data_IF_886968462525
#
_entry.id   IF_886968462525
#
_cell.length_a   1.000
_cell.length_b   1.000
_cell.length_c   1.000
_cell.angle_alpha   90.00
_cell.angle_beta   90.00
_cell.angle_gamma   90.00
#
_symmetry.space_group_name_H-M   'P 1'
#
loop_
_entity.id
_entity.type
_entity.pdbx_description
1 polymer ?
#
# COMPACT_ATOMS: atom_id res chain seq x y z
N UNK A 1 -19.04 9.19 17.67
CA UNK A 1 -19.15 7.54 18.45
C UNK A 1 -17.28 7.58 17.84
N UNK A 2 -16.21 7.54 19.05
CA UNK A 2 -15.41 7.63 19.16
C UNK A 2 -14.54 6.92 18.08
N UNK A 3 -13.40 6.95 17.37
CA UNK A 3 -12.26 6.68 16.65
C UNK A 3 -11.57 5.44 17.22
N UNK A 4 -11.56 5.70 19.15
CA UNK A 4 -11.00 4.76 19.81
C UNK A 4 -11.90 3.72 19.46
N UNK A 5 -13.58 3.54 19.63
CA UNK A 5 -14.03 2.77 19.24
C UNK A 5 -13.97 1.43 18.35
N UNK A 6 -13.96 2.08 17.26
CA UNK A 6 -13.52 1.66 15.91
C UNK A 6 -11.88 0.76 15.75
N UNK A 7 -11.24 1.73 16.51
CA UNK A 7 -9.73 0.74 16.37
C UNK A 7 -9.93 -0.68 17.23
N UNK A 8 -10.19 -0.37 18.39
CA UNK A 8 -10.58 -1.52 19.29
C UNK A 8 -11.51 -2.52 18.64
N UNK A 9 -12.79 -2.04 17.87
CA UNK A 9 -13.45 -3.22 17.31
C UNK A 9 -12.70 -3.68 16.32
N UNK A 10 -11.98 -2.81 15.23
CA UNK A 10 -10.89 -3.42 14.51
C UNK A 10 -9.89 -4.55 14.72
N UNK A 11 -9.09 -4.31 15.75
CA UNK A 11 -8.04 -5.04 16.33
C UNK A 11 -8.92 -6.18 17.21
N UNK A 12 -9.88 -6.49 17.64
CA UNK A 12 -10.99 -7.52 17.86
C UNK A 12 -11.19 -8.34 16.15
N UNK A 13 -11.67 -7.75 16.18
CA UNK A 13 -11.84 -8.60 14.28
C UNK A 13 -10.89 -9.03 13.64
N UNK A 14 -9.86 -8.66 13.83
CA UNK A 14 -8.55 -8.69 13.26
C UNK A 14 -7.63 -9.69 13.65
N UNK A 15 -7.70 -10.08 15.19
CA UNK A 15 -7.20 -11.23 16.36
C UNK A 15 -8.25 -12.54 15.68
N UNK A 16 -9.50 -12.95 15.02
CA UNK A 16 -10.28 -14.02 14.98
C UNK A 16 -8.91 -14.98 13.97
N UNK A 17 -8.29 -14.76 12.75
CA UNK A 17 -7.82 -15.65 12.42
C UNK A 17 -6.47 -15.85 12.85
N UNK A 18 -5.81 -14.86 13.27
CA UNK A 18 -4.76 -15.29 14.47
C UNK A 18 -4.92 -16.41 15.88
N UNK A 19 -6.14 -15.57 16.08
CA UNK A 19 -6.60 -17.00 17.46
C UNK A 19 -6.99 -18.47 16.85
N UNK A 20 -7.29 -18.74 15.45
CA UNK A 20 -7.81 -19.38 14.78
C UNK A 20 -6.14 -20.41 14.40
N UNK A 21 -5.12 -19.54 14.29
CA UNK A 21 -3.63 -19.73 13.80
C UNK A 21 -3.04 -20.67 15.27
N UNK A 22 -3.56 -19.76 16.28
CA UNK A 22 -2.90 -20.45 17.90
C UNK A 22 -3.68 -21.71 18.45
N UNK A 23 -5.04 -21.98 17.75
CA UNK A 23 -5.63 -22.79 18.42
C UNK A 23 -5.06 -24.64 17.15
N UNK A 24 -4.99 -23.89 15.76
CA UNK A 24 -4.81 -24.77 15.07
C UNK A 24 -2.70 -25.50 14.90
N UNK A 25 -2.55 -24.17 15.55
CA UNK A 25 -0.64 -24.62 15.72
C UNK A 25 -1.08 -25.54 16.92
N UNK A 26 -1.75 -25.02 18.19
CA UNK A 26 -1.68 -25.73 19.79
C UNK A 26 -2.49 -27.82 18.75
N UNK A 27 -3.52 -27.97 18.56
CA UNK A 27 -3.57 -29.12 18.21
C UNK A 27 -2.97 -29.77 17.36
N UNK A 28 -2.10 -29.12 16.76
CA UNK A 28 -0.95 -29.58 15.65
C UNK A 28 0.07 -29.95 16.81
N UNK A 29 0.25 -29.38 17.34
CA UNK A 29 1.36 -29.98 18.83
C UNK A 29 0.96 -31.00 19.52
N UNK A 30 -0.10 -31.35 19.74
CA UNK A 30 -0.42 -32.24 20.64
C UNK A 30 -0.81 -33.42 19.76
N UNK A 31 -0.96 -33.55 18.34
CA UNK A 31 -1.19 -34.17 17.96
C UNK A 31 0.09 -35.30 17.57
N UNK A 32 1.10 -34.41 17.39
CA UNK A 32 2.49 -34.76 17.49
C UNK A 32 2.72 -35.83 18.30
N UNK A 33 2.74 -34.98 19.76
CA UNK A 33 2.68 -35.25 20.77
C UNK A 33 2.23 -36.84 21.33
N UNK A 34 0.94 -37.04 20.94
CA UNK A 34 0.09 -38.24 21.27
C UNK A 34 0.73 -39.57 20.07
N UNK A 35 0.89 -38.69 19.06
CA UNK A 35 1.16 -39.69 17.82
C UNK A 35 2.81 -40.35 18.42
N UNK A 36 3.82 -39.61 18.66
CA UNK A 36 4.75 -39.76 19.19
C UNK A 36 4.74 -40.80 20.42
N UNK A 37 3.64 -41.14 21.26
CA UNK A 37 3.88 -42.26 22.25
C UNK A 37 2.74 -43.05 21.57
N UNK A 38 2.03 -43.08 20.28
CA UNK A 38 1.13 -44.15 19.72
C UNK A 38 2.27 -45.32 18.53
N UNK A 39 2.72 -46.69 18.83
CA UNK A 39 3.90 -47.93 18.45
C UNK A 39 2.57 -48.30 17.52
N UNK A 40 1.63 -48.27 17.22
CA UNK A 40 0.98 -49.61 16.01
C UNK A 40 1.23 -49.09 14.74
N UNK A 41 2.04 -50.35 13.91
CA UNK A 41 1.86 -50.44 12.53
C UNK A 41 0.45 -49.93 11.36
N UNK A 42 0.87 -49.80 10.47
CA UNK A 42 0.11 -49.33 9.51
C UNK A 42 -0.41 -50.38 8.10
N UNK A 43 -1.29 -50.39 7.70
CA UNK A 43 -1.43 -51.43 6.43
C UNK A 43 -1.14 -51.06 4.83
N UNK A 44 -0.69 -51.49 3.72
CA UNK A 44 0.35 -50.68 2.66
C UNK A 44 -0.78 -50.09 1.71
N UNK A 45 -2.64 -50.31 1.44
CA UNK A 45 -3.45 -49.66 0.83
C UNK A 45 -2.86 -48.05 1.37
N UNK A 46 -2.97 -47.63 2.67
CA UNK A 46 -2.56 -46.83 3.34
C UNK A 46 -1.97 -45.74 2.67
N UNK A 47 -1.01 -45.90 1.73
CA UNK A 47 0.15 -45.55 0.94
C UNK A 47 -0.29 -44.80 0.11
N UNK A 48 -0.83 -45.41 -1.09
CA UNK A 48 -1.13 -45.16 -2.13
C UNK A 48 -2.29 -43.82 -2.21
N UNK A 49 -3.17 -44.11 -0.74
CA UNK A 49 -4.10 -42.95 -0.97
C UNK A 49 -3.67 -41.52 -0.26
N UNK A 50 -2.58 -41.42 0.40
CA UNK A 50 -1.85 -40.29 0.58
C UNK A 50 -1.55 -39.70 -0.33
N UNK A 51 -0.66 -40.34 -1.03
CA UNK A 51 -0.13 -39.98 -2.43
C UNK A 51 -1.00 -39.10 -3.47
N UNK A 52 -2.18 -39.82 -3.32
CA UNK A 52 -3.24 -39.05 -3.99
C UNK A 52 -4.05 -37.91 -3.38
N UNK A 53 -4.08 -38.19 -1.86
CA UNK A 53 -4.44 -36.79 -1.35
C UNK A 53 -3.74 -35.57 -1.23
N UNK A 54 -1.76 -36.13 -1.28
CA UNK A 54 -1.51 -34.76 -1.25
C UNK A 54 -1.17 -33.93 -2.50
N UNK A 55 -1.39 -34.83 -3.98
CA UNK A 55 -1.50 -34.43 -5.14
C UNK A 55 -2.56 -33.37 -5.38
N UNK A 56 -3.78 -33.68 -4.77
CA UNK A 56 -4.83 -33.14 -4.81
C UNK A 56 -4.86 -32.15 -4.43
N UNK A 57 -4.50 -32.04 -2.90
CA UNK A 57 -4.47 -30.38 -2.09
C UNK A 57 -3.26 -29.71 -2.39
N UNK A 58 -2.12 -30.11 -3.37
CA UNK A 58 -1.08 -29.27 -3.70
C UNK A 58 -1.80 -28.53 -5.20
N UNK A 59 -2.29 -28.96 -5.99
CA UNK A 59 -3.64 -28.79 -6.89
C UNK A 59 -4.47 -27.45 -6.82
N UNK A 60 -5.02 -28.08 -5.18
CA UNK A 60 -6.36 -26.90 -4.60
C UNK A 60 -5.18 -25.69 -4.30
N UNK A 61 -4.00 -25.54 -3.49
CA UNK A 61 -3.19 -24.85 -3.21
C UNK A 61 -2.94 -24.13 -4.26
N UNK A 62 -2.42 -23.98 -5.26
CA UNK A 62 -2.12 -23.47 -6.38
C UNK A 62 -3.51 -22.67 -6.85
N UNK A 63 -4.77 -23.15 -7.21
CA UNK A 63 -5.49 -22.61 -7.33
C UNK A 63 -6.26 -21.55 -6.23
N UNK A 64 -5.77 -21.77 -5.14
CA UNK A 64 -6.13 -20.80 -3.91
C UNK A 64 -5.38 -19.28 -3.99
N UNK A 65 -3.56 -19.99 -4.39
CA UNK A 65 -3.21 -18.55 -4.61
C UNK A 65 -3.21 -18.08 -5.70
N UNK A 66 -3.63 -18.59 -7.07
CA UNK A 66 -4.11 -18.08 -8.43
C UNK A 66 -5.57 -17.13 -8.01
N UNK A 67 -6.40 -17.90 -6.70
CA UNK A 67 -7.57 -16.55 -6.80
C UNK A 67 -6.98 -15.58 -5.77
N UNK A 68 -5.38 -15.60 -4.93
CA UNK A 68 -5.20 -14.33 -4.37
C UNK A 68 -4.64 -13.45 -5.60
N UNK A 69 -3.82 -13.70 -6.35
CA UNK A 69 -3.10 -13.17 -6.98
C UNK A 69 -4.28 -12.17 -8.09
N UNK A 70 -5.42 -12.90 -8.48
CA UNK A 70 -6.51 -12.04 -8.91
C UNK A 70 -7.18 -10.97 -8.15
N UNK A 71 -7.82 -11.63 -7.22
CA UNK A 71 -7.98 -10.47 -6.29
C UNK A 71 -6.86 -9.45 -5.88
N UNK A 72 -5.71 -9.15 -6.17
CA UNK A 72 -4.76 -8.35 -5.70
C UNK A 72 -5.00 -7.40 -6.78
N UNK A 73 -5.31 -8.22 -8.38
CA UNK A 73 -4.81 -7.38 -9.42
C UNK A 73 -6.14 -6.26 -9.12
N UNK A 74 -7.40 -6.90 -9.43
CA UNK A 74 -8.74 -6.10 -9.12
C UNK A 74 -8.71 -5.24 -7.91
N UNK A 75 -7.87 -5.53 -6.72
CA UNK A 75 -8.05 -4.62 -5.38
C UNK A 75 -6.66 -3.22 -6.10
N UNK A 76 -6.02 -3.93 -7.15
CA UNK A 76 -4.62 -2.61 -7.90
C UNK A 76 -5.54 -1.65 -8.64
N UNK A 77 -6.39 -2.04 -9.57
CA UNK A 77 -7.12 -1.74 -10.82
C UNK A 77 -8.25 -0.38 -10.10
N UNK A 78 -8.66 -1.36 -8.63
CA UNK A 78 -9.56 -0.05 -8.28
C UNK A 78 -9.18 0.61 -7.41
N UNK A 79 -7.85 0.52 -6.51
CA UNK A 79 -6.77 1.82 -5.99
C UNK A 79 -6.48 2.98 -7.23
N UNK A 80 -6.02 2.55 -8.27
CA UNK A 80 -5.34 3.20 -9.26
C UNK A 80 -6.14 3.82 -10.32
N UNK A 81 -7.92 3.27 -9.92
CA UNK A 81 -8.63 4.18 -10.61
C UNK A 81 -9.15 5.10 -9.95
N UNK A 82 -9.40 4.76 -8.35
CA UNK A 82 -9.99 5.96 -7.50
C UNK A 82 -8.18 6.99 -7.02
N UNK A 83 -7.42 6.62 -7.72
CA UNK A 83 -6.08 7.59 -7.01
C UNK A 83 -5.85 8.40 -8.76
N UNK A 84 -6.71 7.92 -9.83
CA UNK A 84 -6.81 8.44 -11.14
C UNK A 84 -7.97 9.52 -10.97
N UNK A 85 -9.28 9.06 -10.35
CA UNK A 85 -10.30 10.11 -10.24
C UNK A 85 -10.10 10.99 -9.14
N UNK A 86 -9.31 10.87 -8.24
CA UNK A 86 -8.68 11.87 -6.95
C UNK A 86 -7.89 13.03 -7.98
N UNK A 87 -6.71 12.85 -8.74
CA UNK A 87 -6.65 13.20 -9.48
C UNK A 87 -6.88 14.57 -10.03
N UNK A 88 -8.33 13.81 -11.11
CA UNK A 88 -9.24 14.65 -11.61
C UNK A 88 -10.03 16.29 -11.02
N UNK A 89 -10.00 15.68 -9.46
CA UNK A 89 -10.61 17.12 -8.78
C UNK A 89 -9.70 17.83 -8.52
N UNK A 90 -8.23 17.49 -7.94
CA UNK A 90 -6.86 18.43 -7.79
C UNK A 90 -6.91 19.56 -9.52
N UNK A 91 -6.82 18.39 -10.20
CA UNK A 91 -6.74 19.49 -11.55
C UNK A 91 -8.02 20.60 -11.91
N UNK A 92 -9.14 19.61 -11.20
CA UNK A 92 -9.96 21.06 -11.09
C UNK A 92 -10.23 22.09 -10.65
N UNK A 93 -9.78 21.54 -9.04
CA UNK A 93 -9.45 23.00 -8.02
C UNK A 93 -8.05 23.33 -8.50
N UNK A 94 -7.33 23.07 -9.44
CA UNK A 94 -5.85 24.31 -9.70
C UNK A 94 -6.77 24.87 -10.49
N UNK A 95 -7.31 24.64 -11.61
CA UNK A 95 -8.55 24.77 -12.37
C UNK A 95 -8.93 26.60 -12.02
N UNK A 96 -9.58 26.25 -11.31
CA UNK A 96 -10.12 27.02 -10.34
C UNK A 96 -9.46 28.29 -10.01
N UNK A 97 -7.92 27.82 -8.99
CA UNK A 97 -7.30 28.72 -8.24
C UNK A 97 -6.57 29.54 -9.81
N UNK A 98 -5.88 29.05 -10.87
CA UNK A 98 -5.33 29.79 -12.07
C UNK A 98 -6.10 30.57 -12.53
N UNK A 99 -7.68 30.41 -12.70
CA UNK A 99 -8.61 31.08 -13.05
C UNK A 99 -8.72 32.50 -12.43
N UNK A 100 -8.81 31.86 -10.56
CA UNK A 100 -9.29 32.93 -10.25
C UNK A 100 -7.96 34.21 -9.74
N UNK A 101 -7.16 33.70 -10.10
CA UNK A 101 -5.19 34.49 -9.92
C UNK A 101 -5.41 35.11 -11.51
N UNK A 102 -6.01 34.77 -12.66
CA UNK A 102 -6.04 35.48 -13.76
C UNK A 102 -7.17 36.40 -13.28
N UNK A 103 -8.68 36.51 -12.59
CA UNK A 103 -8.81 37.59 -12.46
C UNK A 103 -8.62 38.63 -11.51
N UNK A 104 -7.74 37.93 -10.55
CA UNK A 104 -6.75 39.21 -9.73
C UNK A 104 -5.83 39.92 -10.13
N UNK A 105 -4.80 39.09 -11.65
CA UNK A 105 -3.95 40.23 -12.09
C UNK A 105 -4.76 40.92 -13.08
N UNK A 106 -5.79 40.40 -13.37
CA UNK A 106 -6.41 41.52 -14.74
C UNK A 106 -7.08 42.93 -13.78
N UNK A 107 -7.52 42.74 -12.66
CA UNK A 107 -8.41 43.61 -11.91
C UNK A 107 -7.56 44.40 -11.19
N UNK A 108 -6.08 44.09 -10.86
CA UNK A 108 -5.44 44.43 -9.78
C UNK A 108 -4.26 44.85 -10.42
N UNK A 109 -3.90 44.72 -11.49
CA UNK A 109 -2.64 44.59 -12.17
C UNK A 109 -2.99 45.35 -13.39
N UNK A 110 -3.41 45.10 -14.23
CA UNK A 110 -3.94 45.73 -15.43
C UNK A 110 -4.68 46.84 -15.25
N UNK A 111 -6.14 46.56 -14.96
CA UNK A 111 -7.47 47.30 -14.82
C UNK A 111 -6.68 48.80 -13.50
N UNK A 112 -6.14 48.26 -12.74
CA UNK A 112 -6.01 49.42 -11.41
C UNK A 112 -4.88 50.03 -11.91
N UNK A 113 -3.93 49.50 -12.86
CA UNK A 113 -3.17 49.95 -13.48
C UNK A 113 -3.42 51.12 -14.35
N UNK A 114 -4.22 51.34 -15.38
CA UNK A 114 -5.23 52.42 -16.43
C UNK A 114 -5.54 53.29 -15.28
N UNK A 115 -6.86 52.73 -14.27
CA UNK A 115 -7.38 53.56 -13.35
C UNK A 115 -6.45 54.43 -12.63
N UNK A 116 -5.32 53.80 -12.00
CA UNK A 116 -4.16 54.80 -11.49
C UNK A 116 -3.93 55.99 -12.62
N UNK A 117 -3.46 55.31 -13.58
CA UNK A 117 -3.11 56.53 -15.15
C UNK A 117 -4.17 57.33 -15.10
N UNK A 118 -5.34 57.45 -14.88
CA UNK A 118 -6.91 57.97 -15.38
C UNK A 118 -6.60 58.76 -14.18
N UNK A 119 -6.53 58.52 -12.65
CA UNK A 119 -6.10 59.52 -11.46
C UNK A 119 -5.22 60.40 -11.64
N UNK A 120 -3.98 59.82 -11.91
CA UNK A 120 -3.21 61.06 -12.14
C UNK A 120 -3.51 62.22 -13.42
N UNK A 121 -4.52 62.33 -13.78
CA UNK A 121 -4.68 63.40 -14.87
C UNK A 121 -5.71 64.23 -14.60
N UNK A 122 -6.59 63.47 -13.18
CA UNK A 122 -7.43 63.96 -12.33
C UNK A 122 -6.66 64.88 -11.31
N UNK A 123 -5.87 64.72 -10.91
CA UNK A 123 -5.31 65.62 -10.14
C UNK A 123 -4.61 66.94 -10.34
N UNK A 124 -4.83 67.26 -12.35
CA UNK A 124 -4.81 68.26 -12.63
C UNK A 124 -5.40 69.51 -12.75
N UNK A 125 -4.85 70.97 -12.65
CA UNK A 125 -6.14 72.07 -12.15
C UNK A 125 -7.30 72.15 -13.25
N UNK A 126 -8.42 71.95 -12.66
CA UNK A 126 -9.86 71.90 -13.74
C UNK A 126 -10.67 73.69 -13.34
N UNK A 127 -11.22 74.19 -14.47
CA UNK A 127 -11.87 75.16 -14.10
C UNK A 127 -13.40 75.28 -13.84
N UNK A 128 -13.94 73.34 -14.12
CA UNK A 128 -15.46 73.38 -13.94
C UNK A 128 -15.11 72.45 -12.56
N UNK A 129 -15.53 72.88 -11.86
CA UNK A 129 -15.19 72.03 -10.23
C UNK A 129 -16.48 71.40 -10.07
N UNK A 130 -17.82 71.94 -10.51
CA UNK A 130 -19.27 70.65 -10.09
C UNK A 130 -18.68 69.56 -10.77
N UNK A 131 -18.60 69.22 -12.71
CA UNK A 131 -18.13 68.42 -13.35
C UNK A 131 -16.95 67.57 -12.72
N UNK A 132 -15.89 68.23 -12.34
CA UNK A 132 -14.65 67.22 -11.58
C UNK A 132 -15.40 66.53 -10.56
N UNK A 133 -16.22 67.03 -9.45
CA UNK A 133 -16.39 66.62 -8.71
C UNK A 133 -17.45 65.02 -9.00
N UNK A 134 -18.13 65.39 -10.09
CA UNK A 134 -19.04 64.22 -10.28
C UNK A 134 -18.28 63.11 -10.84
N UNK A 135 -17.28 63.66 -11.74
CA UNK A 135 -16.35 62.66 -12.43
C UNK A 135 -15.69 61.65 -11.82
N UNK A 136 -14.45 62.47 -10.87
CA UNK A 136 -13.86 61.66 -9.52
C UNK A 136 -14.93 60.97 -8.44
N UNK A 137 -16.16 61.24 -8.49
CA UNK A 137 -16.64 60.09 -7.67
C UNK A 137 -17.34 58.96 -8.28
N UNK A 138 -17.62 59.31 -10.25
CA UNK A 138 -17.58 58.04 -10.54
C UNK A 138 -15.91 57.44 -10.51
N UNK A 139 -15.20 57.80 -10.77
CA UNK A 139 -14.10 57.26 -10.74
C UNK A 139 -13.23 56.62 -9.34
N UNK A 140 -13.73 57.33 -8.10
CA UNK A 140 -13.74 56.78 -6.91
C UNK A 140 -14.28 55.30 -7.41
N UNK A 141 -15.92 55.38 -6.95
CA UNK A 141 -16.90 54.17 -6.97
C UNK A 141 -16.04 52.98 -8.29
N UNK A 142 -15.82 53.53 -9.19
CA UNK A 142 -14.97 52.75 -10.71
C UNK A 142 -13.58 51.82 -10.20
N UNK A 143 -13.15 52.47 -9.21
CA UNK A 143 -11.35 51.95 -7.99
C UNK A 143 -12.18 50.49 -7.28
N UNK A 144 -13.20 51.35 -6.35
CA UNK A 144 -13.57 50.17 -5.10
C UNK A 144 -14.31 49.38 -5.46
N UNK A 145 -14.84 49.18 -6.57
CA UNK A 145 -15.97 47.88 -7.77
C UNK A 145 -14.86 47.43 -7.88
N UNK A 146 -13.43 47.56 -8.60
CA UNK A 146 -12.64 46.91 -9.17
C UNK A 146 -11.55 46.03 -8.01
N UNK A 147 -11.75 46.83 -6.83
CA UNK A 147 -10.95 45.89 -5.80
C UNK A 147 -12.05 44.74 -5.15
N UNK A 148 -13.27 45.26 -5.23
CA UNK A 148 -14.35 44.43 -4.21
C UNK A 148 -14.46 43.50 -5.39
N UNK A 149 -14.56 43.14 -6.54
CA UNK A 149 -14.42 42.37 -7.62
C UNK A 149 -13.35 41.42 -7.35
N UNK A 150 -11.87 42.05 -7.13
CA UNK A 150 -10.90 41.50 -7.24
C UNK A 150 -10.80 40.17 -6.15
N UNK A 151 -11.46 40.78 -4.74
CA UNK A 151 -11.14 40.34 -3.30
C UNK A 151 -12.46 39.28 -3.15
N UNK A 152 -13.36 39.48 -4.00
CA UNK A 152 -14.47 38.28 -3.81
C UNK A 152 -13.94 36.97 -4.81
N UNK A 153 -13.43 37.20 -5.68
CA UNK A 153 -12.56 36.33 -6.05
C UNK A 153 -11.86 35.42 -5.70
N UNK A 154 -10.83 36.16 -4.56
CA UNK A 154 -9.61 35.86 -4.18
C UNK A 154 -10.38 35.06 -2.64
N UNK A 155 -11.85 35.37 -2.53
CA UNK A 155 -11.76 34.39 -1.12
C UNK A 155 -12.09 33.21 -1.46
N UNK A 156 -12.81 33.22 -3.12
CA UNK A 156 -13.38 31.48 -3.60
C UNK A 156 -12.01 30.92 -3.42
N UNK A 157 -10.97 31.45 -3.89
CA UNK A 157 -9.55 30.48 -3.71
C UNK A 157 -9.16 30.23 -2.15
N UNK A 158 -9.46 30.91 -1.53
CA UNK A 158 -8.75 30.88 -0.11
C UNK A 158 -9.99 29.81 0.72
N UNK A 159 -10.87 29.77 0.41
CA UNK A 159 -12.06 28.84 0.90
C UNK A 159 -11.70 27.29 0.37
N UNK A 160 -10.88 27.55 -1.02
CA UNK A 160 -10.63 25.93 -1.64
C UNK A 160 -9.00 25.76 -1.27
N UNK A 161 -7.99 26.08 -0.36
CA UNK A 161 -6.89 26.09 -0.01
C UNK A 161 -6.70 24.43 0.68
N UNK A 162 -7.88 24.34 1.31
CA UNK A 162 -7.48 23.30 1.86
C UNK A 162 -7.95 21.76 0.99
N UNK A 163 -8.41 21.97 -0.04
CA UNK A 163 -8.68 20.60 -1.02
C UNK A 163 -7.14 19.85 -1.56
N UNK A 164 -6.90 19.29 -0.59
CA UNK A 164 -5.41 18.60 -1.26
C UNK A 164 -5.82 17.01 -0.98
N UNK A 165 -6.50 16.44 -1.42
CA UNK A 165 -6.81 15.20 -1.71
C UNK A 165 -5.58 13.91 -1.96
N UNK A 166 -4.79 14.09 -2.73
CA UNK A 166 -4.06 13.37 -3.65
C UNK A 166 -2.91 12.98 -2.49
N UNK A 167 -2.08 14.25 -2.01
CA UNK A 167 -1.35 13.60 -0.69
C UNK A 167 -1.52 12.75 -0.09
N UNK A 168 -3.37 12.67 0.68
CA UNK A 168 -3.19 12.55 1.91
C UNK A 168 -3.66 11.07 1.67
N UNK A 169 -4.43 10.55 0.08
CA UNK A 169 -4.74 9.43 -0.17
C UNK A 169 -2.97 8.60 -0.52
N UNK A 170 -2.27 8.92 -1.18
CA UNK A 170 -0.55 8.61 -1.59
C UNK A 170 -0.34 8.15 -0.44
N UNK A 171 -0.14 8.57 0.94
CA UNK A 171 0.67 8.23 2.09
C UNK A 171 -0.45 7.31 3.03
N UNK A 172 -1.31 6.32 2.37
CA UNK A 172 -2.15 5.39 2.54
C UNK A 172 -1.68 4.63 2.09
N UNK A 173 -1.35 5.04 0.77
CA UNK A 173 -0.92 3.61 -0.21
C UNK A 173 0.60 3.24 -0.80
N UNK A 174 1.36 4.27 0.22
CA UNK A 174 2.83 3.88 0.14
C UNK A 174 3.10 3.05 0.84
N UNK A 175 2.27 3.20 2.53
CA UNK A 175 2.16 1.94 3.30
C UNK A 175 2.07 0.89 3.11
N UNK A 176 0.71 0.35 1.94
CA UNK A 176 0.52 -0.81 1.60
C UNK A 176 0.93 -1.31 -0.01
N UNK A 177 1.72 -0.59 -0.47
CA UNK A 177 2.18 -1.15 -1.71
C UNK A 177 3.77 -2.14 -1.75
N UNK A 178 3.86 -1.98 -0.51
CA UNK A 178 5.49 -2.54 -0.70
C UNK A 178 5.48 -4.37 0.12
N UNK A 179 4.75 -4.83 0.95
CA UNK A 179 4.67 -5.52 1.55
C UNK A 179 3.65 -6.69 1.08
N UNK A 180 2.77 -6.57 0.13
CA UNK A 180 1.87 -7.45 -0.47
C UNK A 180 2.92 -8.02 -1.64
N UNK A 181 2.79 -7.59 -2.43
CA UNK A 181 4.31 -7.70 -3.47
C UNK A 181 5.89 -8.48 -3.24
N UNK A 182 5.87 -7.89 -1.77
CA UNK A 182 7.13 -8.70 -1.42
C UNK A 182 6.80 -9.97 -0.97
N UNK A 183 5.71 -10.09 -0.94
CA UNK A 183 4.93 -11.82 -0.24
C UNK A 183 4.77 -12.86 -1.24
N UNK A 184 4.31 -11.96 -2.54
CA UNK A 184 3.74 -13.12 -3.54
C UNK A 184 4.45 -12.67 -4.52
N UNK A 185 5.69 -11.74 -4.78
CA UNK A 185 6.54 -11.48 -6.00
C UNK A 185 7.57 -12.67 -5.95
N UNK A 186 7.91 -13.27 -4.93
CA UNK A 186 9.03 -14.33 -5.82
C UNK A 186 8.21 -15.43 -5.73
N UNK A 187 8.02 -15.80 -7.30
CA UNK A 187 7.46 -17.28 -7.39
C UNK A 187 8.66 -18.04 -7.18
N UNK A 188 10.03 -17.88 -6.76
CA UNK A 188 10.49 -19.05 -5.76
C UNK A 188 10.04 -19.52 -4.83
N UNK A 189 9.08 -18.59 -3.80
CA UNK A 189 8.30 -19.40 -2.65
C UNK A 189 7.03 -20.14 -2.71
N UNK A 190 6.46 -19.87 -4.14
CA UNK A 190 5.23 -21.02 -4.49
C UNK A 190 5.55 -22.20 -4.67
N UNK A 191 6.72 -22.38 -5.65
CA UNK A 191 7.77 -23.43 -5.99
C UNK A 191 8.07 -24.82 -4.49
N UNK A 192 8.35 -23.77 -3.85
CA UNK A 192 9.30 -24.88 -2.63
C UNK A 192 7.94 -26.08 -2.05
N UNK A 193 6.92 -26.20 -2.00
CA UNK A 193 5.92 -27.38 -1.97
C UNK A 193 5.97 -28.47 -3.12
N UNK A 194 6.80 -27.95 -4.00
CA UNK A 194 6.66 -28.42 -5.33
C UNK A 194 7.60 -29.23 -5.33
N UNK A 195 8.77 -29.00 -5.11
CA UNK A 195 10.17 -29.67 -4.78
C UNK A 195 10.27 -30.58 -3.61
N UNK A 196 9.46 -30.99 -2.85
CA UNK A 196 9.26 -31.87 -1.55
C UNK A 196 8.96 -33.42 -2.02
N UNK A 197 7.62 -33.27 -3.32
CA UNK A 197 7.70 -34.33 -3.38
C UNK A 197 8.74 -35.63 -4.14
N UNK A 198 9.96 -34.98 -4.56
CA UNK A 198 10.67 -36.01 -5.29
C UNK A 198 11.94 -36.80 -4.59
N UNK A 199 11.97 -36.46 -3.07
CA UNK A 199 13.29 -37.08 -2.72
C UNK A 199 12.96 -37.46 -1.28
N UNK A 200 13.55 -38.72 -1.06
CA UNK A 200 13.86 -39.79 0.42
C UNK A 200 14.78 -39.02 0.89
N UNK A 201 15.14 -37.81 1.27
CA UNK A 201 16.14 -37.46 2.08
C UNK A 201 15.32 -37.03 3.47
N UNK A 202 15.98 -37.01 4.64
CA UNK A 202 15.74 -36.69 5.51
C UNK A 202 15.70 -35.23 5.88
N UNK A 203 16.99 -34.66 5.57
CA UNK A 203 17.09 -33.06 5.62
C UNK A 203 15.68 -32.17 4.57
N UNK A 204 15.35 -32.59 3.93
CA UNK A 204 14.40 -32.41 2.78
C UNK A 204 13.07 -32.12 3.63
N UNK A 205 12.75 -33.64 4.22
CA UNK A 205 11.49 -33.38 4.77
C UNK A 205 11.48 -32.09 6.14
N UNK A 206 12.64 -31.94 6.95
CA UNK A 206 12.61 -31.05 7.99
C UNK A 206 12.14 -29.59 7.45
N UNK A 207 13.17 -29.53 6.13
CA UNK A 207 12.79 -28.66 5.64
C UNK A 207 11.26 -27.75 5.00
N UNK A 208 10.86 -28.91 4.20
CA UNK A 208 9.43 -28.50 3.90
C UNK A 208 8.43 -28.61 4.92
N UNK A 209 8.91 -29.34 6.36
CA UNK A 209 7.79 -29.07 7.10
C UNK A 209 8.26 -27.30 8.60
N UNK A 210 9.54 -26.69 8.04
CA UNK A 210 9.66 -25.74 8.61
C UNK A 210 9.17 -24.52 7.75
N UNK A 211 9.37 -25.17 6.95
CA UNK A 211 8.94 -23.98 5.37
C UNK A 211 7.51 -23.73 5.17
N UNK A 212 6.88 -25.10 5.36
CA UNK A 212 5.37 -24.87 5.31
C UNK A 212 4.76 -24.64 6.80
N UNK A 213 4.85 -24.55 7.66
CA UNK A 213 5.01 -24.07 9.16
C UNK A 213 4.92 -22.36 9.12
N UNK A 214 6.04 -21.95 8.31
CA UNK A 214 6.05 -20.52 8.01
C UNK A 214 5.19 -19.93 6.72
N UNK A 215 5.00 -20.84 5.69
CA UNK A 215 4.08 -20.50 4.89
C UNK A 215 2.68 -20.55 5.44
N UNK A 216 2.36 -21.21 6.72
CA UNK A 216 0.74 -21.74 7.07
C UNK A 216 1.27 -20.11 8.07
N UNK A 217 1.70 -19.61 9.06
CA UNK A 217 2.13 -18.51 9.57
C UNK A 217 1.53 -17.11 9.13
N UNK A 218 2.51 -16.92 7.70
CA UNK A 218 2.37 -16.00 6.94
C UNK A 218 0.80 -15.99 6.90
N UNK A 219 0.15 -16.64 6.04
CA UNK A 219 -1.41 -17.06 5.01
C UNK A 219 -2.40 -16.48 6.36
N UNK A 220 -2.21 -17.02 7.56
CA UNK A 220 -3.10 -16.45 8.67
C UNK A 220 -2.90 -15.01 9.30
N UNK A 221 -1.92 -14.63 9.10
CA UNK A 221 -1.54 -13.38 9.10
C UNK A 221 -1.39 -12.09 8.27
N UNK A 222 -1.58 -12.57 6.65
CA UNK A 222 -2.08 -12.01 5.79
C UNK A 222 -3.73 -11.35 6.22
N UNK A 223 -4.18 -13.31 6.02
CA UNK A 223 -5.72 -13.04 6.76
C UNK A 223 -5.94 -12.27 7.53
N UNK A 224 -5.88 -12.00 8.38
CA UNK A 224 -5.54 -10.54 9.64
C UNK A 224 -5.84 -9.34 9.23
N UNK A 225 -4.58 -9.11 7.98
CA UNK A 225 -4.32 -8.33 7.28
C UNK A 225 -5.56 -7.72 6.54
N UNK A 226 -6.10 -8.47 5.84
CA UNK A 226 -6.66 -8.35 4.42
C UNK A 226 -8.21 -8.13 5.38
N UNK A 227 -9.01 -9.43 6.56
CA UNK A 227 -9.88 -8.93 7.10
C UNK A 227 -10.38 -7.67 7.94
N UNK A 228 -8.75 -6.61 8.43
CA UNK A 228 -8.80 -5.40 8.89
C UNK A 228 -9.48 -4.70 8.13
N UNK A 229 -8.04 -4.78 6.73
CA UNK A 229 -8.58 -3.67 5.72
C UNK A 229 -10.16 -4.08 5.09
N UNK A 230 -10.58 -5.30 4.90
CA UNK A 230 -11.91 -5.63 4.14
C UNK A 230 -13.05 -4.70 5.03
N UNK A 231 -12.50 -4.78 6.29
CA UNK A 231 -14.01 -3.99 7.28
C UNK A 231 -13.34 -2.54 6.90
N UNK A 232 -12.30 -2.42 7.39
CA UNK A 232 -12.22 -0.94 7.34
C UNK A 232 -12.47 -0.07 5.90
N UNK A 233 -12.21 -0.59 4.40
CA UNK A 233 -12.87 -0.63 3.12
C UNK A 233 -14.87 -0.54 3.87
N UNK A 234 -15.07 -1.45 3.85
CA UNK A 234 -16.43 -1.77 4.07
C UNK A 234 -17.04 -0.65 4.63
N UNK A 235 -16.48 -0.17 5.75
CA UNK A 235 -17.05 1.06 6.89
C UNK A 235 -17.03 2.21 5.85
N UNK A 236 -15.75 2.24 4.98
CA UNK A 236 -15.80 3.89 4.58
C UNK A 236 -16.65 3.63 3.33
N UNK A 237 -16.85 2.37 2.33
CA UNK A 237 -18.38 2.27 1.24
C UNK A 237 -19.30 2.19 2.11
N UNK A 238 -19.42 2.47 3.63
CA UNK A 238 -21.21 2.63 3.86
C UNK A 238 -21.36 3.63 3.83
N UNK A 239 -20.37 4.91 4.66
CA UNK A 239 -20.44 6.56 4.61
C UNK A 239 -19.31 6.91 4.43
N UNK A 240 -18.66 7.06 2.20
CA UNK A 240 -18.05 7.70 2.09
C UNK A 240 -18.03 9.39 2.31
N UNK A 241 -18.84 10.21 3.07
CA UNK A 241 -19.19 11.14 3.00
C UNK A 241 -18.22 11.81 4.22
N UNK A 242 -18.73 10.67 5.28
CA UNK A 242 -18.37 11.05 6.78
C UNK A 242 -16.58 10.70 6.62
N UNK A 243 -16.06 9.94 6.01
CA UNK A 243 -14.62 9.64 6.02
C UNK A 243 -14.09 10.74 5.15
N UNK A 244 -14.51 11.14 4.19
CA UNK A 244 -13.73 12.57 3.52
C UNK A 244 -13.87 13.84 4.02
N UNK A 245 -15.10 14.00 5.26
CA UNK A 245 -15.49 15.02 6.38
C UNK A 245 -14.20 14.88 7.33
N UNK A 246 -13.98 13.88 8.17
CA UNK A 246 -13.01 13.34 8.77
C UNK A 246 -11.87 13.65 8.97
N UNK A 247 -11.36 13.24 7.35
CA UNK A 247 -9.85 13.39 6.82
C UNK A 247 -9.61 14.68 5.79
N UNK A 248 -10.63 15.54 5.75
CA UNK A 248 -10.33 17.13 5.23
C UNK A 248 -9.88 17.57 6.39
N UNK A 249 -9.20 18.83 5.72
CA UNK A 249 -8.47 19.79 6.26
C UNK A 249 -8.66 20.41 6.97
N UNK A 250 -8.32 20.82 8.34
CA UNK A 250 -9.19 21.82 9.20
C UNK A 250 -9.53 23.44 8.73
N UNK A 251 -9.05 24.04 7.83
CA UNK A 251 -8.93 25.08 6.65
C UNK A 251 -10.16 24.76 6.07
N UNK A 252 -10.68 23.57 5.33
CA UNK A 252 -11.78 23.03 4.41
C UNK A 252 -13.31 23.31 5.72
N UNK A 253 -14.11 24.31 5.25
CA UNK A 253 -15.44 24.56 5.86
C UNK A 253 -16.15 23.16 5.38
N UNK A 254 -16.69 22.10 6.70
CA UNK A 254 -17.54 20.96 6.06
C UNK A 254 -18.33 21.63 5.57
N UNK A 255 -19.26 22.59 5.09
CA UNK A 255 -20.40 22.92 4.29
C UNK A 255 -20.24 23.05 2.69
N UNK A 256 -19.33 23.57 2.63
CA UNK A 256 -18.51 23.32 0.84
C UNK A 256 -17.94 22.10 0.54
N UNK A 257 -17.68 21.13 1.39
CA UNK A 257 -17.27 19.57 1.19
C UNK A 257 -18.81 19.08 0.71
N UNK A 258 -19.81 18.89 2.13
CA UNK A 258 -20.88 18.42 1.68
C UNK A 258 -21.65 18.76 0.60
N UNK A 259 -21.49 19.77 0.02
CA UNK A 259 -22.50 20.85 -0.88
C UNK A 259 -21.47 19.77 -2.17
N UNK A 260 -20.37 19.67 -2.59
CA UNK A 260 -19.70 18.57 -3.52
C UNK A 260 -19.81 17.09 -3.85
N UNK A 261 -20.51 17.16 -2.37
CA UNK A 261 -20.19 15.26 -1.93
C UNK A 261 -21.71 15.00 -2.50
N UNK A 262 -22.62 15.89 -1.70
CA UNK A 262 -24.17 15.30 -1.84
C UNK A 262 -24.76 16.14 -3.20
N UNK A 263 -23.92 17.31 -3.60
CA UNK A 263 -24.75 18.14 -5.09
C UNK A 263 -26.48 18.03 -5.37
N UNK A 264 -26.51 18.36 -3.99
CA UNK A 264 -28.39 18.60 -4.14
C UNK A 264 -28.81 19.33 -4.74
N UNK A 265 -30.30 19.28 -5.47
CA UNK A 265 -30.52 20.43 -6.43
C UNK A 265 -31.08 21.76 -5.37
N UNK A 266 -31.77 21.26 -4.21
CA UNK A 266 -32.21 22.84 -3.95
C UNK A 266 -30.55 23.05 -3.33
N UNK A 267 -29.95 23.08 -2.57
CA UNK A 267 -28.65 23.74 -2.11
C UNK A 267 -28.11 24.72 -3.25
N UNK A 268 -28.08 25.67 -2.74
CA UNK A 268 -27.35 26.94 -3.21
C UNK A 268 -25.70 27.00 -3.31
N UNK A 269 -25.02 27.12 -4.13
CA UNK A 269 -23.63 27.34 -4.52
C UNK A 269 -23.35 28.00 -2.77
N UNK A 270 -22.19 27.55 -2.38
CA UNK A 270 -21.88 28.93 -1.24
C UNK A 270 -21.09 29.64 -1.86
N UNK A 271 -20.40 29.34 -2.96
CA UNK A 271 -19.76 30.26 -3.76
C UNK A 271 -20.78 31.66 -4.52
N UNK A 272 -21.69 31.40 -4.72
CA UNK A 272 -23.06 32.31 -5.21
C UNK A 272 -23.08 33.46 -4.98
N UNK A 273 -23.02 33.99 -3.31
CA UNK A 273 -22.30 35.15 -3.02
C UNK A 273 -21.98 35.69 -3.22
N UNK A 274 -20.46 35.48 -3.40
CA UNK A 274 -19.22 36.00 -3.71
C UNK A 274 -18.99 35.94 -5.26
N UNK A 275 -19.89 34.79 -6.10
CA UNK A 275 -19.61 35.14 -7.51
C UNK A 275 -20.78 36.59 -8.03
N UNK A 276 -21.69 36.84 -7.55
CA UNK A 276 -22.98 37.96 -7.19
C UNK A 276 -22.05 39.07 -6.89
N UNK A 277 -21.65 39.14 -6.14
CA UNK A 277 -20.38 40.33 -5.87
C UNK A 277 -19.34 40.65 -7.03
N UNK A 278 -19.28 39.67 -7.37
CA UNK A 278 -17.89 39.82 -7.96
C UNK A 278 -18.35 39.90 -9.29
N UNK A 279 -19.68 39.72 -10.10
CA UNK A 279 -20.46 40.11 -11.44
C UNK A 279 -20.99 41.77 -11.59
N UNK A 280 -21.37 41.44 -10.21
CA UNK A 280 -22.47 43.25 -10.18
C UNK A 280 -21.34 44.22 -9.58
N UNK A 281 -20.62 43.87 -8.90
CA UNK A 281 -18.94 45.17 -9.75
C UNK A 281 -18.87 45.10 -10.42
N UNK A 282 -18.44 44.20 -11.28
CA UNK A 282 -17.89 44.70 -12.55
C UNK A 282 -19.13 44.98 -13.37
N UNK A 283 -20.44 44.99 -13.42
CA UNK A 283 -21.61 45.42 -13.99
C UNK A 283 -21.25 47.10 -13.69
N UNK A 284 -21.26 47.53 -12.28
CA UNK A 284 -21.04 48.79 -11.77
C UNK A 284 -19.80 49.36 -12.27
N UNK A 285 -18.70 48.72 -12.50
CA UNK A 285 -17.46 49.47 -12.69
C UNK A 285 -17.89 49.60 -14.62
N UNK A 286 -18.79 49.01 -15.36
CA UNK A 286 -19.19 48.69 -16.68
C UNK A 286 -19.90 50.37 -16.78
N UNK A 287 -20.90 50.75 -16.18
CA UNK A 287 -21.99 51.24 -15.74
C UNK A 287 -20.97 52.97 -15.62
N UNK A 288 -20.43 53.03 -14.59
CA UNK A 288 -19.42 53.69 -14.10
C UNK A 288 -18.17 54.45 -14.72
N UNK A 289 -17.84 53.86 -15.72
CA UNK A 289 -16.90 53.73 -16.81
C UNK A 289 -17.77 54.81 -17.83
N UNK A 290 -19.18 54.14 -18.31
CA UNK A 290 -19.98 54.80 -19.35
C UNK A 290 -20.13 56.15 -18.73
N UNK A 291 -20.51 56.62 -17.60
CA UNK A 291 -21.20 57.69 -16.82
C UNK A 291 -19.90 58.90 -16.70
N UNK A 292 -18.37 58.29 -16.66
CA UNK A 292 -17.42 59.01 -16.54
C UNK A 292 -17.10 59.53 -17.76
N UNK A 293 -17.01 58.65 -19.09
CA UNK A 293 -16.35 59.12 -20.07
C UNK A 293 -16.37 60.40 -20.85
N UNK A 294 -17.47 60.70 -20.84
CA UNK A 294 -18.39 61.86 -21.39
C UNK A 294 -17.94 63.56 -20.89
N UNK A 295 -18.21 62.97 -18.97
CA UNK A 295 -17.83 64.59 -18.35
C UNK A 295 -15.52 64.38 -18.41
N UNK A 296 -15.57 63.27 -18.20
CA UNK A 296 -13.84 63.56 -18.76
C UNK A 296 -13.15 63.75 -19.94
N UNK A 297 -13.57 63.56 -20.97
CA UNK A 297 -13.33 64.11 -22.30
C UNK A 297 -13.14 65.25 -22.19
N UNK A 298 -14.91 66.09 -21.75
CA UNK A 298 -14.58 67.38 -21.91
C UNK A 298 -14.19 68.14 -20.67
N UNK A 299 -13.46 67.94 -19.32
CA UNK A 299 -12.85 68.33 -18.55
C UNK A 299 -11.20 68.20 -18.90
N UNK A 300 -10.66 67.11 -20.01
CA UNK A 300 -9.73 66.48 -20.31
C UNK A 300 -9.09 66.18 -21.83
N UNK A 301 -9.53 67.29 -22.48
CA UNK A 301 -9.90 67.27 -24.31
C UNK A 301 -8.42 67.04 -25.03
N UNK A 302 -6.88 67.07 -24.09
CA UNK A 302 -5.92 66.90 -24.90
C UNK A 302 -5.11 65.93 -23.86
N UNK A 303 -5.86 64.59 -23.53
CA UNK A 303 -5.05 64.03 -22.65
C UNK A 303 -5.17 62.35 -23.12
N UNK A 304 -5.61 62.25 -24.15
CA UNK A 304 -5.59 60.86 -25.03
C UNK A 304 -6.80 59.89 -24.00
N UNK A 305 -7.52 60.27 -23.09
CA UNK A 305 -8.58 59.67 -22.38
C UNK A 305 -9.43 58.51 -23.05
N UNK A 306 -9.81 58.60 -24.49
CA UNK A 306 -10.82 58.16 -25.34
C UNK A 306 -9.87 56.35 -25.21
N UNK A 307 -8.69 56.78 -25.60
CA UNK A 307 -7.60 55.35 -25.43
C UNK A 307 -7.73 54.56 -24.19
N UNK A 308 -7.33 55.07 -23.34
CA UNK A 308 -7.66 54.63 -21.82
C UNK A 308 -8.86 53.70 -21.24
N UNK A 309 -10.16 54.70 -21.45
CA UNK A 309 -10.82 54.20 -21.71
C UNK A 309 -11.34 52.82 -22.05
N UNK A 310 -11.03 53.26 -23.39
CA UNK A 310 -11.28 51.59 -24.71
C UNK A 310 -10.35 50.66 -23.97
N UNK A 311 -9.06 50.56 -23.33
CA UNK A 311 -8.29 49.86 -22.60
C UNK A 311 -8.62 49.25 -21.67
N UNK A 312 -9.17 50.09 -20.93
CA UNK A 312 -10.11 50.13 -19.57
C UNK A 312 -11.28 48.62 -19.58
N UNK A 313 -12.06 49.67 -20.46
CA UNK A 313 -13.55 48.43 -21.19
C UNK A 313 -12.82 47.48 -21.33
N UNK A 314 -12.04 47.17 -22.40
CA UNK A 314 -11.61 45.61 -22.76
C UNK A 314 -10.80 45.11 -21.29
N UNK A 315 -10.11 45.56 -20.57
CA UNK A 315 -9.64 44.95 -19.38
C UNK A 315 -10.89 44.43 -18.46
N UNK A 316 -12.12 45.12 -18.88
CA UNK A 316 -13.05 44.82 -17.46
C UNK A 316 -13.49 43.60 -18.50
N UNK A 317 -14.12 43.60 -19.34
CA UNK A 317 -14.80 42.47 -20.19
C UNK A 317 -13.77 41.42 -20.51
N UNK A 318 -12.08 41.45 -19.79
CA UNK A 318 -11.82 40.19 -20.37
C UNK A 318 -12.37 39.75 -18.65
N UNK A 319 -12.10 40.40 -17.41
CA UNK A 319 -12.32 40.14 -16.26
C UNK A 319 -13.94 39.44 -16.22
N UNK A 320 -14.61 39.83 -16.90
CA UNK A 320 -16.22 39.33 -16.86
C UNK A 320 -16.25 37.98 -17.70
N UNK A 321 -15.50 37.58 -18.21
CA UNK A 321 -15.62 36.46 -19.53
C UNK A 321 -14.24 35.34 -18.15
N UNK A 322 -13.81 36.00 -17.64
CA UNK A 322 -13.30 35.34 -16.40
C UNK A 322 -14.01 34.75 -15.79
N UNK A 323 -14.82 35.45 -14.66
CA UNK A 323 -16.19 35.46 -13.71
C UNK A 323 -16.88 34.10 -14.59
N UNK A 324 -17.39 34.09 -15.67
CA UNK A 324 -18.22 33.29 -16.05
C UNK A 324 -17.64 32.14 -16.82
N UNK A 325 -16.61 32.05 -16.76
CA UNK A 325 -15.83 30.37 -16.91
C UNK A 325 -15.39 30.39 -15.24
N UNK A 326 -14.89 30.91 -14.25
CA UNK A 326 -15.22 30.43 -12.83
C UNK A 326 -16.58 30.08 -12.22
N UNK A 327 -17.69 30.92 -12.90
CA UNK A 327 -18.75 30.32 -12.60
C UNK A 327 -19.28 28.84 -12.35
N UNK A 328 -18.92 28.43 -13.81
CA UNK A 328 -19.13 26.88 -14.67
C UNK A 328 -18.06 26.05 -13.95
N UNK A 329 -16.72 26.65 -13.54
CA UNK A 329 -15.76 25.56 -12.76
C UNK A 329 -16.17 25.19 -11.21
N UNK A 330 -16.89 26.34 -10.91
CA UNK A 330 -17.17 26.14 -9.04
C UNK A 330 -18.86 25.06 -9.40
N UNK A 331 -18.99 24.37 -10.16
CA UNK A 331 -20.37 23.71 -10.23
C UNK A 331 -19.97 22.24 -9.23
N UNK A 332 -21.19 21.81 -8.88
CA UNK A 332 -20.62 20.81 -8.00
C UNK A 332 -20.71 19.44 -8.80
N UNK A 333 -21.32 19.85 -9.84
CA UNK A 333 -21.78 18.45 -10.95
C UNK A 333 -20.47 17.48 -11.35
N UNK A 334 -19.22 18.48 -11.67
CA UNK A 334 -17.84 18.12 -11.99
C UNK A 334 -17.04 17.25 -10.94
N UNK A 335 -17.09 18.03 -9.97
CA UNK A 335 -16.03 17.34 -8.95
C UNK A 335 -16.81 15.87 -8.52
N UNK A 336 -18.12 16.03 -8.34
CA UNK A 336 -18.93 14.74 -7.56
C UNK A 336 -19.11 13.65 -8.24
N UNK A 337 -18.86 13.82 -9.96
CA UNK A 337 -18.83 12.99 -10.40
C UNK A 337 -17.53 12.69 -10.61
N UNK A 338 -16.48 12.99 -10.39
CA UNK A 338 -15.25 12.43 -10.59
C UNK A 338 -15.28 11.64 -9.02
N UNK A 339 -15.26 12.55 -7.89
CA UNK A 339 -15.65 11.40 -6.57
C UNK A 339 -16.49 9.86 -6.73
N UNK A 340 -17.98 10.22 -7.16
CA UNK A 340 -18.95 9.16 -7.31
C UNK A 340 -17.81 7.95 -7.79
N UNK A 341 -16.78 8.41 -9.08
CA UNK A 341 -16.42 7.46 -10.05
C UNK A 341 -15.37 6.61 -8.86
N UNK A 342 -14.07 7.59 -8.34
CA UNK A 342 -13.72 7.30 -7.56
C UNK A 342 -14.23 6.46 -6.51
N UNK A 343 -15.11 6.69 -5.53
CA UNK A 343 -15.92 5.77 -4.54
C UNK A 343 -15.86 4.39 -5.09
N UNK A 344 -16.57 4.29 -6.40
CA UNK A 344 -17.50 3.19 -6.70
C UNK A 344 -16.43 2.54 -7.46
N UNK A 345 -15.16 2.98 -7.74
CA UNK A 345 -13.94 1.56 -8.18
C UNK A 345 -13.71 1.26 -6.68
N UNK A 346 -13.30 1.97 -6.20
CA UNK A 346 -12.35 1.50 -4.41
C UNK A 346 -13.78 0.67 -4.12
N UNK A 347 -15.14 0.96 -4.10
CA UNK A 347 -16.35 -0.27 -3.29
C UNK A 347 -16.62 -1.15 -3.34
N UNK A 348 -17.13 -1.26 -5.58
CA UNK A 348 -17.05 -2.07 -6.67
C UNK A 348 -16.24 -2.86 -6.81
N UNK A 349 -14.79 -2.94 -7.39
CA UNK A 349 -13.82 -3.70 -7.27
C UNK A 349 -12.78 -3.82 -6.13
N UNK A 350 -12.33 -2.49 -5.44
CA UNK A 350 -11.49 -2.93 -4.46
C UNK A 350 -12.13 -3.86 -3.48
N UNK A 351 -13.23 -3.36 -2.68
CA UNK A 351 -13.59 -4.19 -2.03
C UNK A 351 -13.47 -5.89 -2.17
N UNK A 352 -14.29 -5.95 -3.63
CA UNK A 352 -14.41 -6.89 -4.25
C UNK A 352 -12.80 -8.15 -4.19
N UNK A 353 -11.87 -7.36 -4.44
CA UNK A 353 -10.44 -7.92 -4.80
C UNK A 353 -10.16 -7.89 -3.24
N UNK A 354 -10.42 -7.42 -2.24
CA UNK A 354 -9.89 -7.52 -1.09
C UNK A 354 -10.72 -8.87 -0.09
N UNK A 355 -12.00 -9.49 -0.68
CA UNK A 355 -12.63 -10.61 -0.56
C UNK A 355 -11.84 -11.82 -1.04
N UNK A 356 -11.70 -11.52 -2.24
CA UNK A 356 -11.45 -12.61 -2.45
C UNK A 356 -10.17 -12.76 -2.08
N UNK A 357 -9.06 -12.14 -2.38
CA UNK A 357 -7.80 -12.27 -1.61
C UNK A 357 -8.02 -12.96 0.08
N UNK A 358 -9.03 -12.45 1.02
CA UNK A 358 -8.89 -13.19 2.00
C UNK A 358 -9.75 -14.56 2.15
N UNK A 359 -10.53 -14.73 0.82
CA UNK A 359 -10.95 -15.95 1.48
C UNK A 359 -9.62 -16.89 0.53
N UNK A 360 -8.85 -16.55 -0.32
CA UNK A 360 -7.88 -17.22 -0.84
C UNK A 360 -6.86 -17.22 0.06
N UNK A 361 -6.18 -16.40 0.68
CA UNK A 361 -5.60 -16.80 2.14
C UNK A 361 -5.92 -17.97 3.49
N UNK A 362 -7.18 -17.64 3.56
CA UNK A 362 -7.82 -18.70 4.38
C UNK A 362 -7.91 -20.10 3.92
N UNK A 363 -7.99 -20.28 2.55
CA UNK A 363 -8.28 -21.54 2.29
C UNK A 363 -7.01 -21.91 1.82
N UNK A 364 -5.86 -21.23 1.30
CA UNK A 364 -4.14 -21.73 1.49
C UNK A 364 -3.77 -22.19 3.02
N UNK A 365 -4.44 -20.99 4.00
CA UNK A 365 -3.96 -21.60 5.69
C UNK A 365 -4.03 -23.13 5.76
N UNK A 366 -5.38 -23.07 5.26
CA UNK A 366 -6.60 -24.07 5.68
C UNK A 366 -6.12 -25.35 5.01
N UNK A 367 -5.80 -25.28 3.65
CA UNK A 367 -4.85 -26.62 2.67
C UNK A 367 -3.56 -26.78 3.38
N UNK A 368 -2.66 -25.37 3.24
CA UNK A 368 -1.29 -25.89 3.67
C UNK A 368 -0.93 -26.54 5.40
N UNK A 369 -2.40 -26.06 6.58
CA UNK A 369 -2.24 -27.31 7.56
C UNK A 369 -2.37 -28.51 7.16
N UNK A 370 -3.46 -28.53 6.49
CA UNK A 370 -4.01 -29.91 6.24
C UNK A 370 -2.63 -30.90 5.50
N UNK A 371 -1.46 -30.22 4.62
CA UNK A 371 -0.25 -30.70 4.13
C UNK A 371 0.34 -31.29 5.18
N UNK A 372 0.21 -29.52 6.08
CA UNK A 372 1.41 -30.42 7.44
C UNK A 372 1.26 -31.09 8.24
N UNK A 373 0.12 -31.25 8.15
CA UNK A 373 -0.78 -32.77 8.86
C UNK A 373 -0.38 -33.87 8.42
N UNK A 374 -0.60 -33.99 7.16
CA UNK A 374 -0.09 -35.37 6.21
C UNK A 374 1.12 -35.69 6.08
N UNK A 375 1.93 -34.32 6.14
CA UNK A 375 3.42 -34.87 6.27
C UNK A 375 4.25 -34.91 7.55
N UNK A 376 3.28 -34.61 8.66
CA UNK A 376 4.02 -34.72 10.18
C UNK A 376 3.73 -36.94 9.80
N UNK A 377 2.28 -36.76 9.34
CA UNK A 377 1.98 -37.96 9.64
C UNK A 377 2.88 -39.34 8.39
N UNK A 378 2.92 -38.76 7.77
CA UNK A 378 3.93 -39.59 6.57
C UNK A 378 5.51 -40.30 7.40
N UNK A 379 6.29 -38.63 7.60
CA UNK A 379 7.46 -38.65 8.60
C UNK A 379 7.55 -39.62 9.89
N UNK A 380 6.89 -40.13 10.79
CA UNK A 380 6.39 -41.18 11.37
C UNK A 380 6.34 -42.70 11.05
N UNK A 381 6.09 -42.77 9.69
CA UNK A 381 6.27 -44.12 9.27
C UNK A 381 7.42 -44.37 8.72
N UNK A 382 7.94 -43.41 7.73
CA UNK A 382 9.45 -43.69 7.38
C UNK A 382 10.02 -43.91 8.12
N UNK A 383 10.20 -42.88 9.20
CA UNK A 383 11.29 -43.26 10.45
C UNK A 383 11.44 -44.67 10.87
N UNK A 384 10.15 -45.67 11.32
CA UNK A 384 9.45 -46.82 11.46
C UNK A 384 10.45 -47.89 10.81
N UNK A 385 10.01 -48.07 9.25
CA UNK A 385 10.69 -48.64 8.25
C UNK A 385 11.67 -48.77 8.43
N UNK A 386 12.86 -47.68 8.93
CA UNK A 386 14.05 -48.20 9.07
C UNK A 386 14.99 -48.41 10.23
N UNK A 387 13.90 -48.57 10.87
CA UNK A 387 14.31 -49.25 12.49
C UNK A 387 13.87 -50.89 12.24
N UNK A 388 12.60 -51.49 11.81
CA UNK A 388 12.41 -53.08 11.40
C UNK A 388 13.62 -53.32 10.58
N UNK A 389 14.60 -52.45 9.84
CA UNK A 389 15.46 -53.26 9.12
C UNK A 389 16.83 -53.43 10.29
N UNK A 390 16.73 -53.76 11.43
CA UNK A 390 17.40 -54.86 12.34
C UNK A 390 17.47 -55.80 11.87
N UNK A 391 18.48 -56.24 11.21
CA UNK A 391 18.48 -57.73 10.94
C UNK A 391 18.52 -58.75 12.18
N UNK A 392 17.66 -59.27 12.34
CA UNK A 392 17.71 -60.85 13.20
C UNK A 392 19.31 -61.21 13.24
N UNK A 393 19.65 -60.85 13.95
CA UNK A 393 21.47 -61.63 14.71
C UNK A 393 21.08 -63.11 15.23
N UNK A 394 20.25 -63.36 14.83
CA UNK A 394 20.16 -65.24 14.64
C UNK A 394 19.83 -65.58 13.59
N UNK A 395 20.36 -65.67 12.30
CA UNK A 395 20.33 -66.30 10.37
C UNK A 395 22.13 -66.91 11.19
N UNK A 396 21.83 -68.37 10.95
CA UNK A 396 23.24 -68.88 11.28
C UNK A 396 23.77 -68.92 9.72
N UNK A 397 23.77 -68.40 8.75
CA UNK A 397 23.76 -68.75 7.57
C UNK A 397 24.67 -67.25 6.79
N UNK A 398 24.81 -66.28 7.53
CA UNK A 398 25.54 -65.04 7.13
C UNK A 398 26.72 -64.68 7.83
N UNK A 399 27.71 -64.10 7.30
CA UNK A 399 29.27 -63.69 7.94
C UNK A 399 29.08 -62.60 9.17
N UNK A 400 29.30 -62.95 9.94
CA UNK A 400 29.66 -61.90 11.04
C UNK A 400 29.91 -60.28 10.31
N UNK A 401 29.14 -59.27 11.24
CA UNK A 401 29.24 -58.14 10.32
C UNK A 401 30.63 -57.44 11.33
N UNK A 402 31.29 -56.37 10.20
CA UNK A 402 32.86 -56.19 10.50
C UNK A 402 32.84 -55.01 11.64
N UNK A 403 31.79 -54.60 12.65
CA UNK A 403 31.56 -54.53 13.74
C UNK A 403 31.51 -55.32 14.83
N UNK A 404 31.52 -57.04 14.51
CA UNK A 404 32.01 -57.81 15.85
C UNK A 404 33.36 -58.07 15.82
N UNK A 405 34.27 -57.91 14.22
CA UNK A 405 35.39 -58.05 14.51
C UNK A 405 36.38 -57.45 14.87
N UNK A 406 35.96 -55.78 14.76
CA UNK A 406 36.58 -54.63 15.18
C UNK A 406 37.01 -54.72 17.42
N UNK A 407 34.52 -55.41 17.66
CA UNK A 407 35.13 -55.59 19.14
C UNK A 407 36.17 -56.89 19.92
N UNK A 408 35.78 -58.10 18.77
CA UNK A 408 36.75 -59.30 19.24
C UNK A 408 37.92 -59.17 19.15
N UNK A 409 38.20 -58.02 18.42
CA UNK A 409 40.14 -57.60 18.25
C UNK A 409 40.14 -56.92 19.55
N UNK A 410 39.66 -55.68 19.99
CA UNK A 410 40.00 -55.34 21.20
C UNK A 410 39.60 -55.64 22.63
N UNK A 411 38.62 -56.77 22.37
CA UNK A 411 38.81 -57.84 23.49
C UNK A 411 40.12 -58.93 23.73
N UNK A 412 40.41 -59.06 22.51
CA UNK A 412 41.62 -60.24 22.56
C UNK A 412 42.89 -59.28 23.11
N UNK A 413 43.17 -58.00 22.92
CA UNK A 413 43.92 -57.43 23.43
C UNK A 413 44.05 -57.12 24.81
N UNK A 414 42.83 -57.71 25.32
CA UNK A 414 42.44 -56.45 26.41
C UNK A 414 42.51 -58.04 27.93
N UNK A 415 42.48 -59.52 27.49
CA UNK A 415 42.55 -60.63 28.33
C UNK A 415 43.97 -61.27 28.06
N UNK A 416 45.27 -60.48 27.57
CA UNK A 416 46.56 -61.36 27.70
C UNK A 416 47.33 -60.51 28.52
N UNK A 417 46.83 -60.84 29.77
CA UNK A 417 48.00 -60.04 30.55
C UNK A 417 47.58 -60.82 31.66
N UNK A 418 48.43 -62.26 31.81
CA UNK A 418 48.98 -62.49 33.48
C UNK A 418 49.69 -64.22 32.66
N UNK A 419 50.69 -63.93 33.10
CA UNK A 419 51.83 -65.88 33.14
C UNK A 419 53.07 -65.07 32.73
N UNK A 420 54.27 -65.02 34.00
CA UNK A 420 54.29 -66.31 35.28
C UNK A 420 55.29 -65.25 36.00
N UNK A 421 55.77 -65.66 36.75
CA UNK A 421 56.78 -65.68 37.94
C UNK A 421 58.79 -66.20 37.99
N UNK A 422 59.33 -65.89 38.77
CA UNK A 422 60.51 -64.75 38.84
C UNK A 422 61.75 -65.41 38.44
N UNK A 423 63.04 -64.52 38.29
CA UNK A 423 63.93 -64.69 38.83
C UNK A 423 65.10 -63.94 37.77
N UNK A 424 66.04 -63.00 39.07
CA UNK A 424 67.31 -62.42 39.02
C UNK A 424 67.77 -61.45 37.74
N UNK A 425 68.93 -60.76 37.86
CA UNK A 425 68.57 -59.41 37.90
C UNK A 425 69.50 -58.48 36.70
N UNK A 426 69.34 -57.05 36.74
CA UNK A 426 69.62 -56.10 35.76
C UNK A 426 71.13 -55.66 35.86
N UNK A 427 71.48 -54.87 34.96
CA UNK A 427 72.22 -53.68 34.19
C UNK A 427 72.05 -52.95 33.12
N UNK A 428 71.36 -51.61 33.36
CA UNK A 428 72.54 -50.75 32.96
C UNK A 428 72.90 -50.10 32.04
N UNK A 429 72.23 -49.05 31.43
CA UNK A 429 73.09 -47.96 31.04
C UNK A 429 73.43 -48.36 29.03
N UNK A 430 73.32 -46.87 28.62
CA UNK A 430 73.76 -46.68 27.29
C UNK A 430 73.02 -47.36 25.69
N UNK A 431 71.78 -46.41 25.33
CA UNK A 431 72.74 -45.49 24.14
C UNK A 431 71.79 -45.05 24.06
N UNK A 432 72.00 -43.51 24.42
CA UNK A 432 70.85 -42.42 23.73
C UNK A 432 71.82 -42.06 22.67
N UNK A 433 71.43 -41.65 21.32
CA UNK A 433 72.11 -40.60 20.21
C UNK A 433 72.83 -41.84 19.36
N UNK A 434 72.07 -41.62 17.74
CA UNK A 434 72.82 -41.45 17.07
C UNK A 434 72.22 -41.73 15.31
N UNK A 435 71.97 -40.50 14.91
CA UNK A 435 71.84 -40.25 13.28
C UNK A 435 70.08 -40.44 12.81
N UNK A 436 70.08 -39.03 12.36
CA UNK A 436 69.41 -38.36 11.17
C UNK A 436 70.02 -38.88 9.62
N UNK A 437 68.85 -39.37 8.78
CA UNK A 437 69.32 -38.32 7.59
C UNK A 437 68.15 -38.88 6.83
N UNK A 438 67.31 -38.09 5.67
CA UNK A 438 66.67 -37.99 4.54
C UNK A 438 66.84 -38.80 3.27
N UNK A 439 65.87 -39.01 2.40
CA UNK A 439 65.78 -38.70 0.75
C UNK A 439 64.58 -39.52 0.14
N UNK A 440 63.56 -38.98 -0.35
CA UNK A 440 63.03 -38.82 -1.78
C UNK A 440 62.56 -40.43 -2.07
N UNK A 441 61.32 -40.18 -3.19
CA UNK A 441 60.81 -39.02 -4.03
C UNK A 441 59.84 -40.06 -4.63
N UNK A 442 58.55 -39.64 -4.96
CA UNK A 442 57.61 -39.77 -6.08
C UNK A 442 56.50 -39.29 -5.78
N UNK A 443 56.06 -37.87 -7.37
CA UNK A 443 54.83 -37.77 -7.31
C UNK A 443 54.05 -38.61 -8.37
N UNK A 444 52.59 -38.35 -8.75
CA UNK A 444 52.19 -36.54 -8.80
C UNK A 444 50.34 -37.08 -8.92
N UNK A 445 49.33 -36.05 -9.66
CA UNK A 445 49.22 -34.71 -9.35
C UNK A 445 47.68 -34.11 -8.89
N UNK A 446 47.33 -33.39 -8.21
CA UNK A 446 46.41 -32.74 -8.51
C UNK A 446 44.73 -32.82 -9.14
N UNK A 447 44.02 -32.62 -8.18
CA UNK A 447 42.84 -31.73 -8.88
C UNK A 447 41.84 -32.43 -9.68
N UNK A 448 40.03 -32.32 -8.82
CA UNK A 448 39.18 -31.05 -8.74
C UNK A 448 38.04 -31.83 -7.71
N UNK A 449 37.53 -31.30 -7.10
CA UNK A 449 36.12 -30.59 -7.27
C UNK A 449 35.31 -31.64 -7.72
N UNK A 450 33.87 -31.60 -6.71
CA UNK A 450 32.77 -31.90 -7.46
C UNK A 450 31.79 -32.90 -6.16
N UNK A 451 30.91 -32.48 -5.81
CA UNK A 451 29.79 -33.03 -4.85
C UNK A 451 29.27 -34.10 -5.39
N UNK A 452 28.88 -35.38 -4.38
CA UNK A 452 27.50 -36.13 -4.79
C UNK A 452 26.96 -36.24 -3.79
#
# INVERSE_FOLDING_TARGET
MNELSKTKSLGILGSIPAAWLILTLLVLLIYLLTRCCDRKPRPSRSISALKITLAIVSVLCCAAVGLGLYGNDDLHNGLIQTLNQGKQVDIQVAKIRNQTDAIERQLLIQAKGQLKNIKNIFEAPTTNVTVFKMADSYLTKLIDNNTMAANAAKDIREALKGLDLTSKIVQGGEVRGDPVAAHHGHPERSAYPLLGVARHNRCALIAFSVCGLLAVIASYLMASVYLASSVALADLCMAPDKFIEDQASTDLSKEILKYYTNCERARANPFTQRLREAKTSIEHMRFNLNLLTKPALYLFPKKGLDTKFSSLTNDINAADRFIHSLTALVDCRSLHMNYLRGARALCNVGLWGLTLMLQSALLAGLLLTALVWVDSHTWIYIRKKKDYHQVNEADPYLPPPQASQAIAARTLQRSQGSSYPPDTPPPSYTSALLHNRSTHASAPPRMKLICY
#
